data_IF_471691345546
#
_entry.id   IF_471691345546
#
_cell.length_a   1.000
_cell.length_b   1.000
_cell.length_c   1.000
_cell.angle_alpha   90.00
_cell.angle_beta   90.00
_cell.angle_gamma   90.00
#
_symmetry.space_group_name_H-M   'P 1'
#
loop_
_entity.id
_entity.type
_entity.pdbx_description
1 polymer ?
#
# COMPACT_ATOMS: atom_id res chain seq x y z
N UNK A 1 -25.05 -1.58 -14.37
CA UNK A 1 -24.31 -1.06 -15.27
C UNK A 1 -22.98 -1.59 -14.92
N UNK A 2 -22.39 -2.44 -15.44
CA UNK A 2 -20.70 -2.97 -15.12
C UNK A 2 -20.22 -1.18 -14.61
N UNK A 3 -19.22 -0.74 -13.63
CA UNK A 3 -18.47 -0.12 -13.66
C UNK A 3 -17.28 -0.47 -14.36
N UNK A 4 -16.61 0.83 -15.39
CA UNK A 4 -15.32 0.76 -15.92
C UNK A 4 -14.67 1.84 -15.69
N UNK A 5 -13.64 1.76 -16.17
CA UNK A 5 -12.39 2.80 -15.98
C UNK A 5 -11.71 2.32 -16.97
N UNK A 6 -10.64 3.51 -17.75
CA UNK A 6 -9.87 3.47 -18.12
C UNK A 6 -8.69 4.89 -18.71
N UNK A 7 -7.20 4.35 -19.29
CA UNK A 7 -6.98 5.48 -18.96
C UNK A 7 -5.30 5.39 -20.17
N UNK A 8 -5.20 6.22 -20.74
CA UNK A 8 -4.28 6.42 -21.94
C UNK A 8 -2.73 6.77 -21.30
N UNK A 9 -2.07 6.34 -21.16
CA UNK A 9 -0.40 6.95 -20.87
C UNK A 9 0.71 7.08 -21.72
N UNK A 10 1.72 7.56 -21.76
CA UNK A 10 2.96 7.63 -22.58
C UNK A 10 4.02 6.71 -21.53
N UNK A 11 4.10 5.29 -22.56
CA UNK A 11 4.66 4.46 -21.82
C UNK A 11 6.44 4.64 -20.77
N UNK A 12 7.20 5.79 -21.66
CA UNK A 12 8.25 6.22 -21.25
C UNK A 12 8.01 7.06 -19.77
N UNK A 13 6.67 7.89 -19.55
CA UNK A 13 6.73 8.61 -18.41
C UNK A 13 6.30 7.91 -17.35
N UNK A 14 5.15 6.88 -18.06
CA UNK A 14 5.06 5.43 -16.92
C UNK A 14 5.82 4.81 -16.14
N UNK A 15 7.07 4.25 -17.11
CA UNK A 15 8.64 3.64 -16.72
C UNK A 15 9.21 4.34 -15.59
N UNK A 16 9.20 5.75 -16.35
CA UNK A 16 10.42 6.58 -15.53
C UNK A 16 9.87 6.99 -14.04
N UNK A 17 8.28 7.27 -13.55
CA UNK A 17 7.50 7.26 -12.62
C UNK A 17 7.90 5.79 -12.10
N UNK A 18 7.36 4.53 -12.27
CA UNK A 18 7.62 3.47 -11.46
C UNK A 18 9.56 3.06 -11.55
N UNK A 19 10.21 3.48 -12.04
CA UNK A 19 11.72 3.24 -11.96
C UNK A 19 11.84 4.25 -10.29
N UNK A 20 11.41 5.66 -10.46
CA UNK A 20 11.33 6.37 -9.33
C UNK A 20 11.14 5.68 -8.02
N UNK A 21 9.66 5.01 -8.43
CA UNK A 21 9.44 4.24 -7.15
C UNK A 21 10.23 3.01 -7.11
N UNK A 22 10.81 1.96 -7.79
CA UNK A 22 11.63 1.22 -7.47
C UNK A 22 12.82 1.49 -7.07
N UNK A 23 13.69 2.57 -7.52
CA UNK A 23 14.80 2.91 -6.85
C UNK A 23 14.56 3.01 -5.14
N UNK A 24 13.59 3.65 -4.69
CA UNK A 24 13.44 3.93 -3.10
C UNK A 24 12.94 3.06 -2.46
N UNK A 25 12.13 1.72 -3.21
CA UNK A 25 11.45 0.67 -2.84
C UNK A 25 12.51 -0.58 -2.52
N UNK A 26 13.31 -0.16 -1.46
CA UNK A 26 14.60 -1.34 -0.87
C UNK A 26 14.50 -2.03 0.18
N UNK A 27 12.76 -2.37 0.31
CA UNK A 27 12.47 -3.83 0.61
C UNK A 27 13.48 -4.86 0.42
N UNK A 28 13.68 -5.86 1.75
CA UNK A 28 13.80 -7.39 1.10
C UNK A 28 12.88 -8.50 0.60
N UNK A 29 11.54 -7.86 0.44
CA UNK A 29 10.69 -8.65 0.14
C UNK A 29 9.66 -7.56 -1.41
N UNK A 30 11.17 -7.24 -2.37
CA UNK A 30 11.03 -6.58 -3.54
C UNK A 30 9.51 -7.07 -4.28
N UNK A 31 9.04 -8.47 -4.34
CA UNK A 31 8.33 -9.23 -5.71
C UNK A 31 7.05 -9.14 -4.66
N UNK A 32 6.49 -8.88 -3.23
CA UNK A 32 5.18 -8.21 -2.73
C UNK A 32 5.19 -6.85 -2.93
N UNK A 33 6.17 -5.82 -3.14
CA UNK A 33 5.77 -4.84 -3.21
C UNK A 33 4.51 -4.21 -3.69
N UNK A 34 3.34 -3.56 -2.94
CA UNK A 34 2.08 -3.15 -3.71
C UNK A 34 1.87 -2.05 -3.50
N UNK A 35 1.57 -1.64 -5.38
CA UNK A 35 1.33 -0.47 -5.71
C UNK A 35 0.21 0.07 -5.68
N UNK A 36 -0.56 1.06 -5.08
CA UNK A 36 -1.55 1.40 -5.25
C UNK A 36 -1.29 2.54 -6.39
N UNK A 37 -2.81 2.50 -7.32
CA UNK A 37 -2.82 3.19 -8.50
C UNK A 37 -4.53 3.94 -8.30
N UNK A 38 -4.43 5.19 -8.36
CA UNK A 38 -5.91 5.96 -8.18
C UNK A 38 -5.82 6.86 -9.48
N UNK A 39 -6.92 6.55 -10.15
CA UNK A 39 -7.32 7.28 -11.49
C UNK A 39 -8.01 8.30 -11.32
N UNK A 40 -8.00 9.36 -11.71
CA UNK A 40 -8.91 10.82 -11.48
C UNK A 40 -8.50 11.57 -12.42
N UNK A 41 -9.53 12.49 -13.26
CA UNK A 41 -9.50 13.18 -14.13
C UNK A 41 -8.22 13.56 -14.80
N UNK A 42 -7.65 13.02 -15.82
CA UNK A 42 -6.82 13.98 -16.50
C UNK A 42 -5.41 13.24 -15.53
N UNK A 43 -5.21 12.32 -14.47
CA UNK A 43 -4.10 12.08 -13.60
C UNK A 43 -3.80 10.48 -13.45
N UNK A 44 -3.12 10.35 -13.30
CA UNK A 44 -2.77 8.92 -12.52
C UNK A 44 -1.64 9.36 -11.63
N UNK A 45 -2.52 8.60 -9.96
CA UNK A 45 -1.74 8.86 -8.80
C UNK A 45 -0.93 7.66 -8.56
N UNK A 46 0.30 7.31 -8.42
CA UNK A 46 0.94 6.11 -8.06
C UNK A 46 1.38 6.30 -6.51
N UNK A 47 1.15 5.31 -5.93
CA UNK A 47 1.40 5.27 -4.04
C UNK A 47 2.03 4.03 -4.39
N UNK A 48 3.21 4.11 -3.16
CA UNK A 48 3.88 3.05 -2.58
C UNK A 48 3.87 3.40 -0.60
N UNK A 49 3.96 2.80 0.12
CA UNK A 49 4.43 3.30 1.15
C UNK A 49 5.36 4.54 1.68
N UNK A 50 5.18 5.66 1.84
CA UNK A 50 5.82 6.55 2.23
C UNK A 50 6.35 7.78 0.85
N UNK A 51 5.95 7.08 0.06
CA UNK A 51 5.94 7.68 -1.66
C UNK A 51 4.96 7.81 -2.70
N UNK A 52 4.39 9.03 -3.18
CA UNK A 52 3.27 9.55 -3.88
C UNK A 52 3.53 10.10 -5.12
N UNK A 53 3.45 9.77 -6.67
CA UNK A 53 4.00 10.51 -7.67
C UNK A 53 2.27 10.65 -8.29
N UNK A 54 2.86 11.27 -9.13
CA UNK A 54 1.95 11.79 -10.15
C UNK A 54 1.92 11.62 -11.53
N UNK A 55 1.48 10.95 -12.53
CA UNK A 55 1.59 10.84 -13.73
C UNK A 55 0.68 11.75 -14.70
N UNK A 56 0.37 12.48 -16.04
CA UNK A 56 -0.40 12.79 -16.58
C UNK A 56 -1.03 11.54 -17.02
N UNK A 57 -2.16 11.17 -17.58
CA UNK A 57 -2.79 10.45 -18.46
C UNK A 57 -4.10 11.09 -18.97
N UNK A 58 -4.97 9.87 -20.04
CA UNK A 58 -5.93 10.34 -20.36
C UNK A 58 -6.84 9.80 -19.85
N UNK A 59 -7.72 10.41 -19.21
CA UNK A 59 -8.57 8.70 -18.24
C UNK A 59 -9.92 9.00 -18.76
N UNK A 60 -10.75 8.04 -18.33
CA UNK A 60 -12.21 7.50 -18.67
C UNK A 60 -13.02 7.04 -17.38
N UNK A 61 -13.42 7.70 -16.47
CA UNK A 61 -14.22 7.57 -15.32
C UNK A 61 -12.97 7.29 -14.19
N UNK A 62 -13.51 7.47 -12.95
CA UNK A 62 -12.87 7.24 -11.58
C UNK A 62 -12.80 5.86 -11.28
N UNK A 63 -11.32 5.48 -10.62
CA UNK A 63 -11.39 3.88 -10.11
C UNK A 63 -9.74 4.04 -8.89
N UNK A 64 -9.64 3.40 -8.39
CA UNK A 64 -8.07 3.31 -7.46
C UNK A 64 -8.13 1.60 -7.69
N UNK A 65 -7.24 0.86 -8.07
CA UNK A 65 -6.67 -0.08 -7.77
C UNK A 65 -5.38 -0.30 -7.30
N UNK A 66 -4.74 -1.79 -6.71
CA UNK A 66 -3.49 -2.02 -6.56
C UNK A 66 -3.06 -3.15 -7.60
N UNK A 67 -1.85 -3.31 -7.73
CA UNK A 67 -1.13 -4.36 -8.48
C UNK A 67 0.30 -4.06 -7.79
N UNK A 68 0.96 -5.90 -8.24
CA UNK A 68 2.31 -5.81 -7.94
C UNK A 68 3.09 -5.05 -8.51
N UNK A 69 3.91 -4.11 -7.98
CA UNK A 69 4.83 -2.94 -8.34
C UNK A 69 6.12 -3.45 -9.79
N UNK A 70 6.36 -4.60 -9.22
CA UNK A 70 7.40 -5.58 -10.06
C UNK A 70 6.95 -6.14 -11.79
N UNK A 71 6.14 -6.92 -11.33
CA UNK A 71 4.98 -7.46 -12.27
C UNK A 71 4.43 -6.42 -13.11
N UNK A 72 3.86 -5.17 -12.62
CA UNK A 72 3.35 -4.24 -13.66
C UNK A 72 4.23 -3.46 -14.35
N UNK A 73 5.47 -3.21 -13.66
CA UNK A 73 6.80 -2.74 -14.35
C UNK A 73 7.42 -3.82 -15.50
N UNK A 74 7.19 -4.97 -15.04
CA UNK A 74 7.89 -6.07 -16.46
C UNK A 74 6.29 -6.05 -17.61
N UNK A 75 5.00 -6.12 -17.11
CA UNK A 75 3.78 -6.02 -18.25
C UNK A 75 4.45 -4.64 -19.06
N UNK A 76 4.81 -3.38 -18.02
CA UNK A 76 4.68 -2.20 -18.93
C UNK A 76 5.67 -2.21 -20.06
N UNK A 77 7.07 -2.84 -19.45
CA UNK A 77 8.37 -2.77 -20.39
C UNK A 77 7.91 -4.02 -21.69
N UNK A 78 7.53 -4.75 -21.49
CA UNK A 78 7.51 -6.04 -22.23
C UNK A 78 6.70 -5.46 -23.57
N UNK A 79 5.81 -4.42 -23.19
CA UNK A 79 5.07 -3.50 -24.57
C UNK A 79 5.62 -3.18 -25.44
N UNK A 80 5.32 -3.24 -27.07
CA UNK A 80 5.90 -2.32 -27.71
C UNK A 80 5.85 -0.81 -28.06
N UNK A 81 4.38 -0.48 -27.99
CA UNK A 81 3.29 0.71 -28.26
C UNK A 81 4.49 2.13 -27.19
N UNK A 82 4.18 2.84 -27.51
CA UNK A 82 5.09 4.08 -27.28
C UNK A 82 3.75 4.92 -26.12
N UNK A 83 1.90 4.40 -26.72
CA UNK A 83 1.13 5.17 -25.81
C UNK A 83 0.40 3.61 -25.62
N UNK A 84 0.02 3.16 -24.19
CA UNK A 84 -0.67 2.19 -24.03
C UNK A 84 -2.03 2.77 -23.54
N UNK A 85 -2.98 1.68 -23.51
CA UNK A 85 -4.34 1.96 -23.72
C UNK A 85 -4.71 0.40 -22.38
N UNK A 86 -4.77 1.11 -21.09
CA UNK A 86 -5.28 0.03 -20.33
C UNK A 86 -6.78 0.48 -19.84
N UNK A 87 -7.66 -0.88 -19.85
CA UNK A 87 -9.03 -0.72 -19.65
C UNK A 87 -9.21 -1.40 -17.67
N UNK A 88 -9.93 -1.41 -16.96
CA UNK A 88 -10.73 -1.36 -15.69
C UNK A 88 -11.68 -1.91 -15.95
N UNK A 89 -12.05 -3.04 -14.99
CA UNK A 89 -13.42 -3.73 -14.89
C UNK A 89 -12.80 -4.29 -13.21
N UNK A 90 -14.49 -4.77 -12.79
CA UNK A 90 -14.15 -5.08 -11.87
C UNK A 90 -13.42 -6.49 -11.51
N UNK A 91 -12.19 -6.20 -10.22
CA UNK A 91 -11.15 -7.28 -10.04
C UNK A 91 -10.38 -7.60 -11.53
N UNK A 92 -9.90 -6.22 -12.52
CA UNK A 92 -9.05 -7.14 -13.35
C UNK A 92 -8.85 -5.70 -14.47
N UNK A 93 -7.60 -5.69 -14.44
CA UNK A 93 -6.60 -4.89 -15.36
C UNK A 93 -6.59 -5.37 -16.52
N UNK A 94 -6.83 -4.70 -18.00
CA UNK A 94 -6.79 -5.45 -19.19
C UNK A 94 -5.37 -4.12 -20.12
N UNK A 95 -4.94 -4.85 -20.26
CA UNK A 95 -3.77 -4.08 -21.65
C UNK A 95 -3.60 -5.25 -22.77
N UNK A 96 -4.11 -4.89 -24.23
CA UNK A 96 -4.75 -5.63 -25.18
C UNK A 96 -5.63 -7.01 -25.21
N UNK A 97 -4.36 -7.86 -24.60
CA UNK A 97 -5.18 -9.15 -25.02
C UNK A 97 -4.69 -9.86 -23.81
N UNK A 98 -3.93 -8.58 -22.88
CA UNK A 98 -3.44 -9.66 -21.72
C UNK A 98 -4.68 -8.45 -20.47
N UNK A 99 -4.79 -9.83 -19.42
CA UNK A 99 -5.73 -9.57 -18.48
C UNK A 99 -6.12 -10.17 -16.95
N UNK A 100 -5.03 -9.19 -15.97
CA UNK A 100 -4.61 -9.73 -15.03
C UNK A 100 -5.75 -9.47 -13.50
N UNK A 101 -5.79 -10.09 -12.65
CA UNK A 101 -6.79 -9.92 -11.17
C UNK A 101 -6.14 -8.67 -10.41
N UNK A 102 -6.68 -7.49 -10.52
CA UNK A 102 -6.27 -6.86 -9.90
C UNK A 102 -7.60 -6.34 -8.27
N UNK A 103 -7.20 -5.80 -7.38
CA UNK A 103 -8.04 -5.22 -6.71
C UNK A 103 -8.70 -3.72 -7.34
N UNK A 104 -10.10 -3.54 -7.17
CA UNK A 104 -10.64 -2.19 -8.17
C UNK A 104 -11.81 -1.73 -7.26
N UNK A 105 -11.57 -0.51 -6.92
CA UNK A 105 -12.78 0.17 -6.18
C UNK A 105 -13.58 1.19 -7.46
N UNK A 106 -14.60 1.90 -7.76
CA UNK A 106 -14.97 2.95 -8.88
C UNK A 106 -15.49 3.54 -7.69
N UNK A 107 -15.39 5.11 -7.96
CA UNK A 107 -16.07 5.69 -7.30
C UNK A 107 -16.39 7.70 -8.29
N UNK A 108 -17.54 7.56 -7.79
CA UNK A 108 -18.00 8.93 -8.34
C UNK A 108 -17.75 10.26 -8.02
N UNK A 109 -17.56 10.14 -6.50
CA UNK A 109 -17.22 11.62 -5.90
C UNK A 109 -16.95 10.61 -4.32
N UNK A 110 -15.54 11.62 -3.58
CA UNK A 110 -15.41 11.88 -1.77
C UNK A 110 -15.22 10.16 -1.05
N UNK A 111 -15.96 9.28 -1.59
CA UNK A 111 -15.20 7.84 -0.87
C UNK A 111 -14.44 7.35 -1.64
N UNK A 112 -13.11 7.65 -1.51
CA UNK A 112 -11.86 7.18 -2.00
C UNK A 112 -11.15 5.55 -1.02
N UNK A 113 -10.85 5.12 -1.19
CA UNK A 113 -9.93 4.43 -0.24
C UNK A 113 -8.92 4.88 0.20
N UNK A 114 -8.20 5.20 0.93
CA UNK A 114 -7.01 6.05 1.38
C UNK A 114 -6.22 5.08 1.25
N UNK A 115 -5.01 5.54 0.33
CA UNK A 115 -3.80 4.59 0.82
C UNK A 115 -3.14 4.97 2.27
N UNK A 116 -2.25 3.90 2.26
CA UNK A 116 -1.48 3.69 3.53
C UNK A 116 -0.42 4.51 3.73
N UNK A 117 -0.53 5.58 4.59
CA UNK A 117 0.64 6.26 4.30
C UNK A 117 1.42 5.82 6.01
N UNK A 118 2.60 4.91 5.46
CA UNK A 118 3.20 4.29 6.28
C UNK A 118 4.77 4.76 6.04
N UNK A 119 5.66 4.55 6.73
CA UNK A 119 7.28 4.93 6.26
C UNK A 119 7.59 4.20 5.32
N UNK A 120 8.33 4.64 4.59
CA UNK A 120 9.12 3.20 3.33
C UNK A 120 9.88 2.00 4.23
N UNK A 121 10.29 2.31 5.27
CA UNK A 121 10.76 0.96 5.83
C UNK A 121 10.12 0.86 7.47
N UNK A 122 8.53 0.65 7.22
CA UNK A 122 8.16 0.85 8.17
C UNK A 122 8.45 -0.43 9.42
N UNK A 123 8.50 -0.92 10.57
CA UNK A 123 8.53 -1.70 11.48
C UNK A 123 7.57 -2.62 11.41
N UNK A 124 7.68 -3.68 12.35
CA UNK A 124 6.34 -4.28 13.13
C UNK A 124 5.51 -3.27 13.89
N UNK A 125 6.04 -2.38 14.85
CA UNK A 125 5.66 -1.64 15.34
C UNK A 125 4.54 -0.33 14.82
N UNK A 126 5.11 0.11 13.74
CA UNK A 126 4.18 1.10 12.80
C UNK A 126 3.19 0.13 12.45
N UNK A 127 2.87 -1.20 12.09
CA UNK A 127 2.33 -1.60 11.30
C UNK A 127 0.80 -2.17 12.63
N UNK A 128 1.20 -2.01 14.03
CA UNK A 128 0.49 -2.51 15.30
C UNK A 128 0.00 -1.21 15.36
N UNK A 129 0.59 -0.09 15.39
CA UNK A 129 0.19 1.42 15.09
C UNK A 129 -0.59 1.61 14.39
N UNK A 130 -0.86 1.22 13.17
CA UNK A 130 -1.84 1.45 12.44
C UNK A 130 -3.06 0.66 12.24
N UNK A 131 -3.36 -0.74 13.23
CA UNK A 131 -4.53 -1.70 13.23
C UNK A 131 -5.27 -0.86 14.76
N UNK A 132 -3.93 0.25 15.76
CA UNK A 132 -4.82 0.22 16.96
C UNK A 132 -5.26 1.78 16.90
N UNK A 133 -4.86 2.68 16.16
CA UNK A 133 -4.85 4.00 15.56
C UNK A 133 -6.66 4.24 15.20
N UNK A 134 -7.03 3.10 14.93
CA UNK A 134 -8.49 3.20 14.15
C UNK A 134 -8.79 4.37 12.91
N UNK A 135 -6.95 4.59 12.43
CA UNK A 135 -6.83 5.83 11.05
C UNK A 135 -7.54 5.52 10.16
N UNK A 136 -7.21 3.84 9.72
CA UNK A 136 -8.14 3.27 8.19
C UNK A 136 -8.39 2.59 8.61
N UNK A 137 -9.79 2.04 7.58
CA UNK A 137 -10.40 1.35 8.24
C UNK A 137 -9.76 -0.32 7.60
N UNK A 138 -10.99 -1.37 7.77
CA UNK A 138 -10.16 -2.82 7.79
C UNK A 138 -9.85 -2.65 6.40
N UNK A 139 -11.30 -2.22 5.82
CA UNK A 139 -11.77 -2.54 3.72
C UNK A 139 -10.43 -1.86 3.25
N UNK A 140 -9.95 -0.49 3.71
CA UNK A 140 -8.79 0.20 3.45
C UNK A 140 -7.02 -0.74 3.41
N UNK A 141 -7.14 -1.37 4.61
CA UNK A 141 -5.74 -2.27 5.71
C UNK A 141 -5.95 -3.25 4.19
N UNK A 142 -7.21 -4.20 3.96
CA UNK A 142 -7.45 -5.19 3.19
C UNK A 142 -6.94 -4.55 1.74
N UNK A 143 -7.26 -4.05 1.26
CA UNK A 143 -6.87 -2.94 0.04
C UNK A 143 -5.97 -3.08 -0.40
N UNK A 144 -4.98 -2.37 0.52
CA UNK A 144 -3.75 -2.31 0.07
C UNK A 144 -2.95 -3.60 0.81
N UNK A 145 -3.27 -4.95 0.95
CA UNK A 145 -2.68 -5.91 0.86
C UNK A 145 -1.46 -6.16 2.50
N UNK A 146 -1.99 -5.36 3.89
CA UNK A 146 -1.58 -4.90 5.13
C UNK A 146 -2.13 -5.56 6.16
N UNK A 147 -3.22 -6.57 5.93
CA UNK A 147 -4.04 -7.41 6.61
C UNK A 147 -2.99 -8.59 7.43
N UNK A 148 -2.44 -8.95 6.56
CA UNK A 148 -1.54 -10.47 7.34
C UNK A 148 -0.45 -9.83 7.81
N UNK A 149 0.33 -9.09 6.65
CA UNK A 149 1.66 -8.32 7.76
C UNK A 149 1.36 -7.53 8.89
N UNK A 150 -0.27 -6.88 9.37
CA UNK A 150 -0.20 -6.34 10.89
C UNK A 150 -0.40 -7.07 11.60
N UNK A 151 -1.36 -8.12 11.19
CA UNK A 151 -1.71 -9.32 12.04
C UNK A 151 -0.28 -10.21 12.49
N UNK A 152 0.87 -10.36 11.50
CA UNK A 152 1.83 -11.24 11.84
C UNK A 152 2.14 -10.17 12.67
N UNK A 153 2.65 -9.18 12.32
CA UNK A 153 3.27 -8.23 13.04
C UNK A 153 2.55 -7.99 14.91
N UNK A 154 1.18 -8.05 14.64
CA UNK A 154 1.27 -7.66 15.68
C UNK A 154 1.07 -9.26 16.85
N UNK A 155 1.36 -9.96 16.14
CA UNK A 155 1.89 -11.46 17.13
C UNK A 155 3.00 -11.62 17.64
N UNK A 156 4.17 -11.04 16.75
CA UNK A 156 5.28 -11.00 17.04
C UNK A 156 5.78 -9.87 18.08
N UNK A 157 4.73 -8.74 17.82
CA UNK A 157 4.62 -7.26 19.09
C UNK A 157 4.52 -8.33 20.18
N UNK A 158 3.68 -9.05 20.24
CA UNK A 158 2.86 -9.30 21.63
C UNK A 158 4.11 -10.25 21.93
N UNK A 159 4.61 -11.14 21.61
CA UNK A 159 5.61 -12.23 21.93
C UNK A 159 6.67 -11.80 22.39
N UNK A 160 7.70 -10.58 21.85
CA UNK A 160 8.36 -9.14 22.58
C UNK A 160 8.50 -9.48 23.22
N UNK A 161 6.97 -8.48 23.21
CA UNK A 161 6.63 -8.21 24.87
C UNK A 161 6.57 -8.59 26.01
N UNK A 162 6.03 -10.06 25.88
CA UNK A 162 6.40 -11.07 26.66
C UNK A 162 7.81 -12.03 27.16
N UNK A 163 8.52 -11.46 25.84
CA UNK A 163 10.07 -12.06 26.46
C UNK A 163 10.78 -10.97 27.05
N UNK A 164 10.16 -9.41 26.96
CA UNK A 164 10.85 -8.43 28.01
C UNK A 164 10.43 -8.14 29.42
N UNK A 165 9.00 -9.19 28.95
CA UNK A 165 8.48 -8.76 30.48
C UNK A 165 8.91 -9.90 31.30
N UNK A 166 9.50 -10.92 30.92
CA UNK A 166 10.36 -12.19 31.06
C UNK A 166 11.95 -11.57 31.31
N UNK A 167 12.16 -11.04 31.00
CA UNK A 167 13.56 -10.52 31.40
C UNK A 167 13.85 -9.56 32.20
N UNK A 168 12.93 -8.55 32.12
CA UNK A 168 12.49 -7.70 33.41
C UNK A 168 11.85 -8.08 34.75
N UNK A 169 11.52 -9.31 34.86
CA UNK A 169 10.99 -9.67 36.00
C UNK A 169 12.58 -10.11 36.72
N UNK A 170 13.51 -10.37 36.20
CA UNK A 170 14.95 -10.58 36.75
C UNK A 170 15.08 -9.15 37.56
N UNK A 171 14.49 -8.33 37.26
CA UNK A 171 15.20 -6.94 37.42
C UNK A 171 14.29 -6.20 38.61
N UNK A 172 13.31 -7.38 38.80
CA UNK A 172 12.27 -6.74 39.97
C UNK A 172 10.63 -5.95 39.42
N UNK A 173 10.91 -5.77 37.94
CA UNK A 173 10.15 -5.29 37.68
C UNK A 173 8.38 -5.88 37.55
N UNK A 174 7.14 -5.56 37.76
CA UNK A 174 5.76 -5.85 37.37
C UNK A 174 5.53 -6.00 36.10
N UNK A 175 4.69 -6.97 35.44
CA UNK A 175 3.74 -7.68 34.18
C UNK A 175 3.43 -5.80 33.70
N UNK A 176 2.59 -5.27 34.74
CA UNK A 176 1.82 -3.90 34.76
C UNK A 176 2.56 -3.31 34.15
N UNK A 177 3.93 -2.99 34.75
CA UNK A 177 4.80 -1.59 35.07
C UNK A 177 5.56 -1.68 33.41
N UNK A 178 5.99 -2.63 33.09
CA UNK A 178 6.19 -2.97 31.59
C UNK A 178 5.27 -2.78 30.47
N UNK A 179 4.43 -3.41 30.54
CA UNK A 179 3.04 -3.29 30.00
C UNK A 179 2.78 -1.40 29.41
N UNK A 180 2.32 -0.84 30.36
CA UNK A 180 2.30 0.39 30.95
C UNK A 180 3.42 1.23 30.14
N UNK A 181 4.99 0.75 30.40
CA UNK A 181 5.66 1.66 29.59
C UNK A 181 5.53 1.39 28.00
N UNK A 182 5.35 0.31 27.90
CA UNK A 182 5.36 -0.15 26.36
C UNK A 182 4.32 0.56 25.56
N UNK A 183 2.79 0.49 26.36
CA UNK A 183 1.75 0.93 25.96
C UNK A 183 1.88 2.84 25.77
N UNK A 184 2.49 3.20 26.51
CA UNK A 184 2.85 4.43 26.53
C UNK A 184 3.49 5.31 25.41
N UNK A 185 4.64 4.32 25.21
CA UNK A 185 5.21 4.60 24.11
C UNK A 185 4.60 4.18 22.76
N UNK A 186 3.79 3.55 22.45
CA UNK A 186 2.87 3.43 21.69
C UNK A 186 1.85 4.49 21.49
N UNK A 187 1.61 5.73 22.04
CA UNK A 187 0.84 6.78 22.28
C UNK A 187 1.53 7.77 21.83
N UNK A 188 3.12 8.00 22.78
CA UNK A 188 4.16 8.72 22.55
C UNK A 188 4.25 9.60 21.21
N UNK A 189 3.86 8.78 20.33
CA UNK A 189 4.42 9.13 19.16
C UNK A 189 3.39 9.91 17.81
N UNK A 190 2.05 10.20 18.59
CA UNK A 190 1.48 10.93 17.82
C UNK A 190 1.46 11.89 17.39
N UNK A 191 2.40 12.64 18.47
CA UNK A 191 2.52 14.09 18.06
C UNK A 191 3.74 14.56 17.51
N UNK A 192 4.79 14.16 16.27
CA UNK A 192 5.59 14.20 15.94
C UNK A 192 5.15 14.65 14.32
#
# INVERSE_FOLDING_TARGET
MESTASFRVIKSELLNALKQIQRVEKSTKKKLSTLDVTLIDGLLQMAIPGIQLNIIAATKGSAKFTVRLWYFTDIIKSERDNTLHFELTENRLSIRKLSFPVLTTFFETDRILRSINLPLNYTDMDLVKLLLSGKYTDEEIVFNDLDKEALTAMRRVKADISKIILMMKAYGFKRKEVEELIQNKLKENENG
#
